data_IF_949492159960
#
_entry.id   IF_949492159960
#
_cell.length_a   1.000
_cell.length_b   1.000
_cell.length_c   1.000
_cell.angle_alpha   90.00
_cell.angle_beta   90.00
_cell.angle_gamma   90.00
#
_symmetry.space_group_name_H-M   'P 1'
#
loop_
_entity.id
_entity.type
_entity.pdbx_description
1 polymer ?
#
# COMPACT_ATOMS: atom_id res chain seq x y z
N UNK A 1 -14.72 77.63 -25.33
CA UNK A 1 -14.39 78.06 -26.48
C UNK A 1 -12.67 78.66 -26.24
N UNK A 2 -12.16 78.41 -26.94
CA UNK A 2 -11.04 77.42 -27.53
C UNK A 2 -9.43 77.16 -26.98
N UNK A 3 -8.76 76.57 -27.85
CA UNK A 3 -8.57 75.40 -28.55
C UNK A 3 -7.39 74.37 -28.12
N UNK A 4 -7.81 73.16 -28.41
CA UNK A 4 -7.15 72.36 -29.57
C UNK A 4 -6.37 72.42 -29.95
N UNK A 5 -5.31 71.63 -29.34
CA UNK A 5 -4.02 71.15 -30.50
C UNK A 5 -3.55 70.06 -30.88
N UNK A 6 -3.87 69.44 -32.42
CA UNK A 6 -3.86 68.08 -32.76
C UNK A 6 -2.59 67.55 -32.52
N UNK A 7 -2.29 66.21 -32.36
CA UNK A 7 -0.70 65.87 -32.36
C UNK A 7 -1.31 64.63 -33.63
N UNK A 8 -0.55 64.61 -34.87
CA UNK A 8 -0.75 63.79 -35.80
C UNK A 8 -0.44 62.10 -35.23
N UNK A 9 -1.42 61.34 -35.79
CA UNK A 9 -0.88 59.75 -36.01
C UNK A 9 0.30 59.87 -37.21
N UNK A 10 1.07 58.88 -36.79
CA UNK A 10 1.83 58.42 -37.57
C UNK A 10 2.18 57.17 -37.62
N UNK A 11 1.55 55.89 -38.41
CA UNK A 11 1.65 54.92 -38.87
C UNK A 11 2.56 54.32 -39.42
N UNK A 12 3.28 53.24 -38.26
CA UNK A 12 4.24 52.48 -39.21
C UNK A 12 3.53 51.08 -39.24
N UNK A 13 3.84 50.21 -40.24
CA UNK A 13 3.24 49.19 -41.38
C UNK A 13 3.66 48.29 -40.48
N UNK A 14 2.62 47.28 -40.76
CA UNK A 14 2.35 45.88 -40.71
C UNK A 14 3.58 45.13 -41.80
N UNK A 15 4.25 44.02 -40.73
CA UNK A 15 4.84 43.09 -41.37
C UNK A 15 3.86 41.63 -40.65
N UNK A 16 3.22 41.14 -41.41
CA UNK A 16 2.65 39.43 -41.37
C UNK A 16 3.85 38.76 -42.06
N UNK A 17 4.70 38.24 -41.73
CA UNK A 17 5.45 36.72 -42.22
C UNK A 17 4.20 35.96 -42.01
N UNK A 18 3.21 35.29 -42.41
CA UNK A 18 3.06 33.89 -42.21
C UNK A 18 4.29 32.75 -42.57
N UNK A 19 4.58 32.25 -41.66
CA UNK A 19 5.09 30.93 -41.42
C UNK A 19 4.39 30.04 -42.17
N UNK A 20 4.00 29.85 -43.48
CA UNK A 20 3.16 28.68 -44.14
C UNK A 20 3.67 27.28 -43.45
N UNK A 21 3.08 26.31 -43.04
CA UNK A 21 3.24 25.17 -43.51
C UNK A 21 4.14 24.65 -43.63
N UNK A 22 4.63 23.89 -42.72
CA UNK A 22 5.18 22.62 -43.43
C UNK A 22 4.76 21.38 -43.08
N UNK A 23 3.95 21.24 -44.00
CA UNK A 23 3.80 19.81 -44.40
C UNK A 23 4.42 18.69 -44.90
N UNK A 24 5.01 18.30 -44.48
CA UNK A 24 6.13 17.13 -44.52
C UNK A 24 5.09 15.65 -44.18
N UNK A 25 4.82 15.19 -45.60
CA UNK A 25 4.15 14.18 -46.19
C UNK A 25 4.71 12.55 -45.90
N UNK A 26 3.85 12.11 -44.93
CA UNK A 26 3.73 10.25 -45.52
C UNK A 26 5.65 9.83 -45.23
N UNK A 27 5.94 9.08 -43.60
CA UNK A 27 6.48 7.78 -44.38
C UNK A 27 5.71 6.50 -43.99
N UNK A 28 4.73 6.25 -44.43
CA UNK A 28 4.22 4.52 -44.45
C UNK A 28 5.42 3.14 -43.89
N UNK A 29 4.92 3.41 -42.83
CA UNK A 29 5.70 1.96 -42.08
C UNK A 29 5.12 1.11 -41.95
N UNK A 30 5.62 -0.13 -42.05
CA UNK A 30 4.95 -1.21 -42.31
C UNK A 30 3.85 -1.55 -40.40
N UNK A 31 3.06 -2.61 -41.27
CA UNK A 31 2.39 -3.44 -40.29
C UNK A 31 3.07 -4.45 -39.63
N UNK A 32 2.98 -3.96 -38.42
CA UNK A 32 3.61 -4.67 -37.77
C UNK A 32 2.39 -5.88 -36.86
N UNK A 33 2.24 -7.35 -37.13
CA UNK A 33 1.39 -8.29 -36.08
C UNK A 33 2.34 -8.02 -34.97
N UNK A 34 2.19 -7.29 -33.67
CA UNK A 34 3.01 -8.33 -32.19
C UNK A 34 1.72 -8.87 -31.59
N UNK A 35 1.72 -10.47 -31.66
CA UNK A 35 0.99 -11.25 -30.48
C UNK A 35 2.13 -10.95 -29.30
N UNK A 36 0.77 -11.11 -28.34
CA UNK A 36 1.28 -11.55 -26.92
C UNK A 36 2.16 -10.25 -26.13
N UNK A 37 1.66 -9.90 -25.05
CA UNK A 37 0.68 -10.66 -24.02
C UNK A 37 -0.02 -9.41 -23.13
N UNK A 38 -1.43 -10.67 -22.58
CA UNK A 38 -2.23 -9.63 -21.80
C UNK A 38 -1.26 -9.18 -20.44
N UNK A 39 -1.29 -7.71 -20.21
CA UNK A 39 -0.64 -6.93 -19.11
C UNK A 39 -1.57 -7.19 -18.19
N UNK A 40 -1.35 -8.27 -17.14
CA UNK A 40 -1.68 -8.58 -16.12
C UNK A 40 -0.98 -6.71 -15.62
N UNK A 41 -2.25 -5.74 -15.17
CA UNK A 41 -1.81 -4.79 -14.14
C UNK A 41 -1.59 -4.94 -13.25
N UNK A 42 -1.01 -6.39 -12.72
CA UNK A 42 -0.15 -5.99 -11.67
C UNK A 42 0.31 -4.50 -10.91
N UNK A 43 -0.44 -3.24 -10.59
CA UNK A 43 0.25 -1.53 -10.42
C UNK A 43 0.66 -2.49 -9.18
N UNK A 44 2.23 -2.74 -9.07
CA UNK A 44 2.82 -3.03 -8.03
C UNK A 44 3.63 -1.70 -8.14
N UNK A 45 2.69 -0.41 -6.91
CA UNK A 45 3.78 0.62 -6.30
C UNK A 45 5.25 0.52 -6.06
N UNK A 46 6.07 0.67 -6.21
CA UNK A 46 7.87 0.45 -5.73
C UNK A 46 7.57 1.03 -4.97
N UNK A 47 7.54 0.21 -3.81
CA UNK A 47 7.71 0.43 -2.18
C UNK A 47 9.08 0.44 -2.37
N UNK A 48 10.15 1.64 -1.89
CA UNK A 48 11.17 2.09 -1.52
C UNK A 48 11.06 1.06 -0.63
N UNK A 49 12.11 0.78 -0.22
CA UNK A 49 12.09 -0.12 0.97
C UNK A 49 12.84 0.49 2.04
N UNK A 50 13.10 -0.50 3.13
CA UNK A 50 12.85 -0.32 4.64
C UNK A 50 12.58 0.95 5.28
N UNK A 51 11.25 0.79 5.44
CA UNK A 51 10.24 2.01 6.30
C UNK A 51 11.11 2.35 7.68
N UNK A 52 11.49 3.57 7.57
CA UNK A 52 12.21 4.54 8.62
C UNK A 52 10.95 4.53 9.56
N UNK A 53 10.96 4.30 10.82
CA UNK A 53 9.95 4.65 11.91
C UNK A 53 9.89 6.14 11.86
N UNK A 54 8.59 6.77 12.15
CA UNK A 54 8.57 8.71 12.16
C UNK A 54 8.88 9.16 10.83
N UNK A 55 8.84 8.45 9.81
CA UNK A 55 8.74 8.82 8.26
C UNK A 55 7.56 8.32 7.69
N UNK A 56 6.71 9.09 7.01
CA UNK A 56 5.75 9.08 6.67
C UNK A 56 5.97 9.57 4.69
N UNK A 57 5.22 9.43 3.84
CA UNK A 57 5.45 10.10 2.61
C UNK A 57 3.65 10.38 2.50
N UNK A 58 3.59 11.83 1.95
CA UNK A 58 3.12 12.50 1.40
C UNK A 58 2.71 13.15 0.11
N UNK A 59 1.91 12.58 -0.82
CA UNK A 59 1.73 13.04 -1.98
C UNK A 59 0.66 13.63 -2.24
N UNK A 60 0.84 14.98 -2.98
CA UNK A 60 -0.38 16.40 -2.86
C UNK A 60 -0.09 16.70 -4.77
N UNK A 61 -1.32 16.71 -5.18
CA UNK A 61 -1.77 16.94 -6.20
C UNK A 61 -2.94 18.20 -6.60
N UNK A 62 -2.83 18.54 -7.41
CA UNK A 62 -3.77 19.45 -7.45
C UNK A 62 -4.09 19.79 -9.23
N UNK A 63 -5.18 19.58 -9.56
CA UNK A 63 -6.03 19.44 -11.01
C UNK A 63 -7.03 19.89 -11.03
N UNK A 64 -7.39 20.93 -11.55
CA UNK A 64 -8.19 21.84 -11.58
C UNK A 64 -8.95 22.28 -10.10
N UNK A 65 -10.07 21.66 -10.13
CA UNK A 65 -10.72 21.65 -9.01
C UNK A 65 -10.63 20.80 -8.23
N UNK A 66 -9.60 19.99 -8.48
CA UNK A 66 -9.29 18.87 -7.20
C UNK A 66 -8.06 18.84 -6.69
N UNK A 67 -8.23 18.83 -5.12
CA UNK A 67 -6.86 18.38 -4.53
C UNK A 67 -7.03 17.01 -3.58
N UNK A 68 -5.73 16.54 -4.25
CA UNK A 68 -5.82 15.11 -4.27
C UNK A 68 -4.33 14.89 -2.95
N UNK A 69 -4.81 13.97 -1.70
CA UNK A 69 -3.56 13.71 -0.78
C UNK A 69 -3.38 12.50 -0.60
N UNK A 70 -2.28 11.68 -1.01
CA UNK A 70 -2.33 10.64 -0.25
C UNK A 70 -1.10 10.51 0.47
N UNK A 71 -1.69 9.41 1.75
CA UNK A 71 -0.54 9.66 3.10
C UNK A 71 -0.10 8.19 2.58
N UNK A 72 1.05 8.23 3.06
CA UNK A 72 1.49 6.52 3.41
C UNK A 72 2.33 6.84 4.60
N UNK A 73 2.31 6.04 5.72
CA UNK A 73 2.50 5.62 6.70
C UNK A 73 3.17 4.47 7.60
N UNK A 74 4.29 4.57 8.06
CA UNK A 74 4.18 3.28 9.24
C UNK A 74 3.06 3.12 10.22
N UNK A 75 2.57 2.02 10.01
CA UNK A 75 1.70 1.40 11.33
C UNK A 75 2.49 2.23 12.77
N UNK A 76 3.00 1.36 13.01
CA UNK A 76 4.37 1.98 14.23
C UNK A 76 4.02 3.68 14.84
N UNK A 77 3.78 4.57 13.43
CA UNK A 77 3.65 5.83 13.84
C UNK A 77 2.23 6.28 13.84
N UNK A 78 1.16 5.27 13.36
CA UNK A 78 -0.70 5.61 13.91
C UNK A 78 -0.83 4.89 14.97
N UNK A 79 -0.55 3.62 15.40
CA UNK A 79 -1.07 3.16 16.04
C UNK A 79 0.01 2.45 16.78
N UNK A 80 1.28 2.65 16.73
CA UNK A 80 2.42 1.88 17.80
C UNK A 80 2.25 0.48 17.77
N UNK A 81 2.10 -0.18 16.26
CA UNK A 81 2.83 -1.47 16.42
C UNK A 81 2.70 -1.71 15.07
N UNK A 82 3.27 -2.81 14.06
CA UNK A 82 2.99 -2.96 12.89
C UNK A 82 3.07 -4.38 12.39
N UNK A 83 1.87 -4.97 13.28
CA UNK A 83 1.13 -6.66 13.53
C UNK A 83 -0.33 -6.38 13.43
N UNK A 84 -0.81 -7.61 12.97
CA UNK A 84 -2.31 -7.70 13.24
C UNK A 84 -2.95 -7.05 15.03
N UNK A 85 -3.96 -6.41 15.33
CA UNK A 85 -4.46 -5.97 16.23
C UNK A 85 -4.73 -7.44 17.20
N UNK A 86 -3.81 -7.82 18.38
CA UNK A 86 -3.94 -9.61 18.77
C UNK A 86 -5.19 -8.92 20.26
N UNK A 87 -5.28 -8.19 21.01
CA UNK A 87 -5.94 -7.29 22.15
C UNK A 87 -7.06 -6.53 22.02
N UNK A 88 -7.87 -5.96 22.66
CA UNK A 88 -8.73 -5.06 22.41
C UNK A 88 -8.60 -3.60 22.66
N UNK A 89 -7.05 -3.44 23.60
CA UNK A 89 -6.69 -1.93 23.74
C UNK A 89 -6.22 -1.88 22.12
N UNK A 90 -5.54 -2.65 21.25
CA UNK A 90 -4.84 -2.76 20.14
C UNK A 90 -6.30 -2.34 18.86
N UNK A 91 -7.21 -3.49 18.86
CA UNK A 91 -8.25 -3.16 18.12
C UNK A 91 -8.97 -1.57 18.29
N UNK A 92 -8.77 -0.99 19.75
CA UNK A 92 -9.13 0.54 19.91
C UNK A 92 -8.54 1.11 19.04
N UNK A 93 -6.62 0.70 19.23
CA UNK A 93 -5.99 2.20 18.75
C UNK A 93 -6.08 1.91 17.23
N UNK A 94 -6.56 0.73 16.59
CA UNK A 94 -6.71 1.11 15.17
C UNK A 94 -8.05 1.56 14.99
N UNK A 95 -9.48 1.71 15.49
CA UNK A 95 -10.60 1.92 15.60
C UNK A 95 -10.36 3.76 15.82
N UNK A 96 -9.56 4.46 16.53
CA UNK A 96 -9.58 5.71 16.74
C UNK A 96 -8.38 6.36 15.79
N UNK A 97 -7.19 5.86 15.82
CA UNK A 97 -6.32 5.77 14.24
C UNK A 97 -7.23 5.99 13.28
N UNK A 98 -8.55 5.25 12.79
CA UNK A 98 -9.25 5.33 11.85
C UNK A 98 -9.88 6.95 11.61
N UNK A 99 -10.36 6.41 13.03
CA UNK A 99 -11.68 8.16 13.28
C UNK A 99 -10.91 9.47 13.03
N UNK A 100 -9.38 8.84 13.43
CA UNK A 100 -8.80 10.54 13.22
C UNK A 100 -8.12 10.61 11.66
N UNK A 101 -8.10 9.60 11.33
CA UNK A 101 -7.58 9.78 9.37
C UNK A 101 -8.81 9.94 8.76
N UNK A 102 -10.34 10.09 8.98
CA UNK A 102 -11.59 9.78 8.85
C UNK A 102 -11.46 11.58 8.99
N UNK A 103 -11.13 12.27 9.34
CA UNK A 103 -11.29 13.66 9.45
C UNK A 103 -10.13 14.57 8.87
N UNK A 104 -10.29 14.06 7.33
CA UNK A 104 -9.14 14.46 6.72
C UNK A 104 -8.94 16.05 6.39
N UNK A 105 -10.09 16.84 6.40
CA UNK A 105 -10.05 18.39 6.71
C UNK A 105 -9.84 18.94 7.94
N UNK A 106 -9.70 18.09 8.92
CA UNK A 106 -8.59 18.51 9.82
C UNK A 106 -6.98 17.89 10.07
N UNK A 107 -6.83 17.29 9.48
CA UNK A 107 -5.27 16.78 8.92
C UNK A 107 -4.80 17.39 7.95
N UNK A 108 -5.84 17.60 6.52
CA UNK A 108 -4.58 18.25 5.56
C UNK A 108 -5.61 19.41 5.18
N UNK A 109 -5.73 20.71 5.68
CA UNK A 109 -6.78 21.73 5.66
C UNK A 109 -6.58 22.56 4.56
N UNK A 110 -6.99 22.52 3.63
CA UNK A 110 -6.39 23.61 2.72
C UNK A 110 -6.78 25.61 2.94
N UNK A 111 -6.04 26.38 2.40
CA UNK A 111 -6.14 27.83 2.33
C UNK A 111 -7.59 28.12 2.78
N UNK A 112 -8.33 28.42 3.33
CA UNK A 112 -9.84 28.51 3.64
C UNK A 112 -10.70 29.67 2.70
N UNK A 113 -9.77 30.59 1.44
CA UNK A 113 -10.06 31.18 0.25
C UNK A 113 -10.02 30.44 -0.69
N UNK A 114 -9.83 29.31 -0.52
CA UNK A 114 -9.89 28.29 -1.82
C UNK A 114 -11.27 27.49 -2.05
N UNK A 115 -11.95 27.38 -0.52
CA UNK A 115 -13.27 27.45 -0.19
C UNK A 115 -13.35 25.81 -1.35
N UNK A 116 -12.87 24.49 -0.48
CA UNK A 116 -12.51 23.22 -0.90
C UNK A 116 -12.83 22.47 0.47
N UNK A 117 -13.74 21.45 -0.04
CA UNK A 117 -14.55 20.54 0.72
C UNK A 117 -13.90 18.88 0.41
N UNK A 118 -14.25 18.47 1.63
CA UNK A 118 -13.76 17.07 1.51
C UNK A 118 -14.79 16.35 1.07
N UNK A 119 -14.45 15.46 -0.48
CA UNK A 119 -15.44 14.53 -0.53
C UNK A 119 -15.02 13.48 -0.31
N UNK A 120 -14.30 12.43 -0.13
CA UNK A 120 -14.26 11.53 0.72
C UNK A 120 -12.34 11.14 0.98
N UNK A 121 -13.10 10.65 1.91
CA UNK A 121 -11.59 9.76 3.08
C UNK A 121 -11.50 8.31 3.05
N UNK A 122 -10.75 7.43 2.01
CA UNK A 122 -10.25 6.03 1.90
C UNK A 122 -8.98 5.86 2.90
N UNK A 123 -9.27 4.96 4.03
CA UNK A 123 -8.21 4.27 4.92
C UNK A 123 -8.07 3.10 5.05
N UNK A 124 -6.62 2.41 4.18
CA UNK A 124 -6.52 1.26 4.39
C UNK A 124 -5.49 0.78 5.67
N UNK A 125 -5.59 0.15 6.19
CA UNK A 125 -4.26 -1.06 7.29
C UNK A 125 -3.96 -2.03 6.50
N UNK A 126 -3.20 -1.86 6.45
CA UNK A 126 -2.55 -3.11 6.29
C UNK A 126 -0.89 -3.75 7.19
N UNK A 127 -1.95 -3.64 8.27
CA UNK A 127 -1.75 -4.61 9.77
C UNK A 127 -1.62 -5.83 9.53
N UNK A 128 -1.64 -6.27 7.96
CA UNK A 128 -1.78 -8.41 7.91
C UNK A 128 -2.35 -8.71 8.51
N UNK A 129 -3.51 -8.17 8.38
CA UNK A 129 -4.84 -9.86 8.64
C UNK A 129 -5.67 -10.42 7.71
N UNK A 130 -5.62 -11.49 7.74
CA UNK A 130 -6.84 -12.01 7.35
C UNK A 130 -7.94 -12.51 8.75
N UNK A 131 -8.77 -11.03 8.61
CA UNK A 131 -9.87 -10.26 9.32
C UNK A 131 -10.13 -10.61 7.76
N UNK A 132 -10.86 -12.60 7.43
CA UNK A 132 -12.52 -12.67 7.04
C UNK A 132 -13.46 -11.06 7.55
N UNK A 133 -13.86 -10.14 6.67
CA UNK A 133 -15.25 -9.50 6.77
C UNK A 133 -16.25 -11.22 6.81
N UNK A 134 -16.69 -11.08 8.09
CA UNK A 134 -18.20 -11.53 8.18
C UNK A 134 -18.20 -13.31 7.14
N UNK A 135 -17.68 -13.82 6.52
CA UNK A 135 -18.03 -15.33 5.93
C UNK A 135 -17.61 -15.77 7.14
N UNK A 136 -19.30 -16.76 7.91
CA UNK A 136 -19.94 -18.27 8.53
C UNK A 136 -18.69 -18.98 8.39
N UNK A 137 -17.79 -19.85 9.42
CA UNK A 137 -16.91 -20.81 9.16
C UNK A 137 -17.36 -22.15 8.37
N UNK A 138 -16.91 -22.29 6.88
CA UNK A 138 -17.06 -23.32 6.19
C UNK A 138 -16.78 -24.38 7.08
N UNK A 139 -17.37 -25.81 7.51
CA UNK A 139 -16.57 -26.62 8.21
C UNK A 139 -16.40 -27.34 7.23
N UNK A 140 -14.65 -27.19 7.01
CA UNK A 140 -14.24 -28.34 6.00
C UNK A 140 -13.94 -29.74 7.06
N UNK A 141 -14.94 -30.61 6.93
CA UNK A 141 -14.89 -32.27 7.21
C UNK A 141 -13.66 -32.72 6.44
N UNK A 142 -12.66 -32.49 6.89
CA UNK A 142 -11.55 -33.82 6.20
C UNK A 142 -11.98 -35.31 6.24
N UNK A 143 -12.32 -35.56 4.68
CA UNK A 143 -12.49 -36.71 4.68
C UNK A 143 -11.30 -37.67 4.05
N UNK A 144 -10.25 -38.43 4.78
CA UNK A 144 -9.22 -38.92 4.36
C UNK A 144 -9.59 -40.12 4.07
N UNK A 145 -10.36 -40.72 2.80
CA UNK A 145 -10.12 -41.87 1.94
C UNK A 145 -9.36 -42.18 1.03
N UNK A 146 -7.99 -42.94 1.89
CA UNK A 146 -7.24 -43.83 1.24
C UNK A 146 -8.21 -45.19 0.59
N UNK A 147 -8.03 -45.88 -0.59
CA UNK A 147 -9.03 -46.27 -0.97
C UNK A 147 -7.70 -47.98 -0.88
N UNK A 148 -8.43 -48.95 -0.64
CA UNK A 148 -7.89 -49.89 -0.76
C UNK A 148 -8.50 -51.41 -1.30
N UNK A 149 -8.37 -51.79 -1.94
CA UNK A 149 -9.31 -53.10 -2.67
C UNK A 149 -8.57 -54.34 -2.03
N UNK A 150 -9.88 -54.85 -1.94
CA UNK A 150 -9.32 -56.38 -1.15
C UNK A 150 -11.08 -57.21 -1.22
N UNK A 151 -11.02 -58.19 -1.83
CA UNK A 151 -12.21 -58.89 -1.91
C UNK A 151 -12.02 -59.91 -0.64
N UNK A 152 -13.18 -60.36 -0.07
CA UNK A 152 -13.09 -62.03 1.00
C UNK A 152 -14.34 -62.32 1.77
N UNK A 153 -14.82 -63.32 1.73
CA UNK A 153 -16.41 -63.70 1.89
C UNK A 153 -16.68 -64.36 2.98
N UNK A 154 -17.48 -64.14 3.36
CA UNK A 154 -18.09 -64.65 5.17
C UNK A 154 -17.69 -65.87 5.57
N UNK A 155 -17.25 -65.81 6.73
CA UNK A 155 -18.03 -66.74 8.01
C UNK A 155 -17.70 -66.72 9.35
N UNK A 156 -18.89 -66.33 10.44
CA UNK A 156 -19.11 -66.86 11.38
C UNK A 156 -17.83 -67.45 12.73
N UNK A 157 -18.72 -67.57 13.75
CA UNK A 157 -18.51 -68.20 15.20
C UNK A 157 -17.38 -67.61 15.92
N UNK A 158 -17.38 -68.04 17.17
CA UNK A 158 -18.45 -68.10 17.99
C UNK A 158 -17.56 -68.39 19.28
N UNK A 159 -17.81 -67.97 20.90
CA UNK A 159 -17.18 -68.03 21.95
C UNK A 159 -16.02 -69.26 21.86
N UNK A 160 -15.28 -69.20 22.71
CA UNK A 160 -14.36 -69.91 23.69
C UNK A 160 -13.20 -69.74 24.97
N UNK A 161 -13.38 -69.70 26.13
CA UNK A 161 -12.68 -69.48 27.21
C UNK A 161 -11.22 -70.37 27.48
N UNK A 162 -10.79 -69.85 28.17
CA UNK A 162 -9.44 -70.59 29.13
C UNK A 162 -8.48 -70.59 28.10
N UNK A 163 -6.68 -70.56 28.73
CA UNK A 163 -6.36 -70.89 30.01
C UNK A 163 -5.36 -70.65 30.26
N UNK A 164 -4.81 -69.68 31.61
CA UNK A 164 -3.47 -69.82 31.94
C UNK A 164 -1.91 -70.73 31.73
N UNK A 165 -1.19 -70.09 31.17
CA UNK A 165 0.01 -70.87 31.38
C UNK A 165 0.99 -70.20 30.49
N UNK A 166 2.10 -69.01 31.26
CA UNK A 166 3.75 -69.42 31.23
C UNK A 166 4.63 -69.74 30.45
N UNK A 167 5.60 -69.29 30.51
CA UNK A 167 7.31 -69.22 29.82
C UNK A 167 7.30 -69.22 28.55
N UNK A 168 7.98 -68.37 27.98
CA UNK A 168 9.44 -68.10 28.07
C UNK A 168 9.68 -67.26 27.01
N UNK A 169 10.85 -66.31 27.26
CA UNK A 169 12.36 -65.53 27.22
C UNK A 169 12.18 -65.86 25.44
N UNK A 170 12.24 -63.94 24.94
CA UNK A 170 13.29 -63.93 24.08
C UNK A 170 13.41 -62.53 24.30
N UNK A 171 14.72 -62.01 24.88
CA UNK A 171 15.56 -60.99 24.68
C UNK A 171 15.86 -59.97 23.62
N UNK A 172 14.88 -59.06 22.95
CA UNK A 172 16.12 -58.80 21.47
C UNK A 172 16.36 -57.22 22.29
N UNK A 173 17.43 -56.69 23.18
CA UNK A 173 18.14 -55.53 23.16
C UNK A 173 18.80 -55.16 21.83
N UNK A 174 17.67 -53.94 20.76
CA UNK A 174 19.44 -53.66 20.05
C UNK A 174 19.62 -52.56 20.25
N UNK A 175 20.84 -52.80 20.71
CA UNK A 175 21.76 -51.52 20.99
C UNK A 175 22.11 -51.01 20.24
N UNK A 176 22.48 -49.42 19.48
CA UNK A 176 22.52 -48.53 18.88
C UNK A 176 24.13 -48.75 18.56
N UNK A 177 24.75 -48.92 17.29
CA UNK A 177 26.03 -48.48 16.97
C UNK A 177 25.86 -48.40 15.21
N UNK A 178 25.41 -46.89 15.02
CA UNK A 178 25.37 -46.70 13.58
C UNK A 178 26.77 -45.49 14.01
N UNK A 179 27.94 -46.37 13.28
CA UNK A 179 29.56 -45.42 12.89
C UNK A 179 29.31 -45.29 11.35
N UNK A 180 28.59 -43.98 11.04
CA UNK A 180 28.62 -43.22 9.97
C UNK A 180 29.52 -41.53 9.76
N UNK A 181 30.91 -42.14 9.50
CA UNK A 181 31.71 -41.21 9.37
C UNK A 181 30.99 -40.75 8.35
N UNK A 182 30.03 -40.04 7.74
CA UNK A 182 30.29 -39.16 6.34
C UNK A 182 30.79 -37.58 6.88
N UNK A 183 31.70 -37.22 6.44
CA UNK A 183 32.06 -35.85 6.21
C UNK A 183 31.44 -35.25 5.03
N UNK A 184 30.37 -35.01 4.83
CA UNK A 184 29.37 -33.58 4.02
C UNK A 184 29.73 -32.53 4.82
N UNK A 185 30.90 -32.01 3.83
CA UNK A 185 31.42 -30.54 3.41
C UNK A 185 29.64 -30.01 2.73
N UNK A 186 28.30 -29.78 3.66
CA UNK A 186 27.21 -29.33 2.82
C UNK A 186 27.77 -27.46 3.46
N UNK A 187 28.29 -26.96 2.62
CA UNK A 187 28.28 -25.58 2.45
C UNK A 187 26.73 -24.82 2.16
N UNK A 188 26.14 -24.95 3.05
CA UNK A 188 24.82 -24.29 3.33
C UNK A 188 25.19 -23.24 3.94
N UNK A 189 25.15 -22.48 2.51
CA UNK A 189 25.20 -21.06 2.52
C UNK A 189 23.51 -20.89 2.61
N UNK A 190 22.64 -21.03 3.88
CA UNK A 190 22.22 -20.46 4.63
C UNK A 190 22.34 -18.78 4.32
N UNK A 191 21.95 -18.40 2.97
CA UNK A 191 21.39 -17.15 2.65
C UNK A 191 20.40 -17.03 3.53
N UNK A 192 20.61 -16.19 4.80
CA UNK A 192 19.76 -15.88 5.61
C UNK A 192 19.23 -14.77 4.76
N UNK A 193 17.84 -15.63 4.12
CA UNK A 193 16.60 -14.22 4.43
C UNK A 193 16.32 -14.08 5.60
N UNK A 194 16.91 -13.24 5.94
CA UNK A 194 16.48 -12.21 6.98
C UNK A 194 15.29 -11.79 6.29
N UNK A 195 13.85 -12.79 6.37
CA UNK A 195 13.03 -12.32 6.21
C UNK A 195 12.39 -10.75 6.38
N UNK A 196 12.95 -9.89 5.41
CA UNK A 196 12.72 -8.06 5.81
C UNK A 196 11.26 -8.13 6.44
N UNK A 197 11.06 -8.34 7.61
CA UNK A 197 10.09 -8.01 8.72
C UNK A 197 9.00 -6.71 7.77
N UNK A 198 8.19 -7.13 6.59
CA UNK A 198 7.49 -6.24 5.68
C UNK A 198 6.83 -5.20 6.74
N UNK A 199 7.21 -4.14 7.40
CA UNK A 199 6.59 -3.20 7.89
C UNK A 199 5.05 -2.61 8.00
N UNK A 200 4.08 -3.18 8.00
CA UNK A 200 2.51 -2.38 8.08
C UNK A 200 2.89 -1.40 7.92
N UNK A 201 2.42 -0.93 7.21
CA UNK A 201 1.55 0.96 6.05
C UNK A 201 0.22 0.62 5.98
N UNK A 202 0.00 1.91 6.78
CA UNK A 202 -1.28 2.88 6.91
C UNK A 202 -1.01 3.66 5.32
N UNK A 203 -2.35 3.15 4.40
CA UNK A 203 -2.51 3.64 3.10
C UNK A 203 -3.66 4.65 3.48
N UNK A 204 -3.70 6.05 3.37
CA UNK A 204 -4.86 7.12 3.41
C UNK A 204 -5.12 7.87 2.07
N UNK A 205 -6.15 8.07 1.48
CA UNK A 205 -6.51 8.82 0.39
C UNK A 205 -7.81 9.85 0.22
N UNK A 206 -7.66 11.06 -0.12
CA UNK A 206 -8.22 11.81 0.35
C UNK A 206 -8.51 13.30 -1.13
N UNK A 207 -9.82 13.13 -1.07
CA UNK A 207 -10.28 14.22 -2.44
C UNK A 207 -11.12 15.58 -1.87
N UNK A 208 -10.38 16.51 -2.31
CA UNK A 208 -11.63 17.58 -1.89
C UNK A 208 -11.82 18.52 -3.09
N UNK A 209 -12.80 19.07 -3.35
CA UNK A 209 -13.60 19.91 -4.73
C UNK A 209 -13.50 21.27 -3.91
N UNK A 210 -12.50 22.38 -4.88
CA UNK A 210 -12.18 23.48 -4.41
C UNK A 210 -13.01 23.96 -5.14
N UNK A 211 -13.80 25.11 -4.96
CA UNK A 211 -14.48 26.04 -5.98
C UNK A 211 -13.98 26.98 -5.98
N UNK A 212 -12.63 27.44 -5.58
CA UNK A 212 -11.87 28.72 -6.11
C UNK A 212 -9.99 28.12 -5.79
N UNK A 213 -9.87 27.11 -6.87
CA UNK A 213 -8.70 26.19 -7.06
C UNK A 213 -7.30 27.44 -6.75
N UNK A 214 -7.63 28.68 -7.81
CA UNK A 214 -6.45 29.36 -7.78
C UNK A 214 -6.10 30.47 -6.70
N UNK A 215 -7.11 30.28 -5.93
CA UNK A 215 -6.58 30.82 -4.30
C UNK A 215 -6.24 29.81 -3.10
N UNK A 216 -5.97 28.86 -3.76
CA UNK A 216 -5.12 28.19 -2.99
C UNK A 216 -3.77 28.19 -3.00
N UNK A 217 -3.23 28.22 -2.02
CA UNK A 217 -2.04 28.80 -1.68
C UNK A 217 -1.25 28.56 -0.29
N UNK A 218 -1.76 27.08 0.86
CA UNK A 218 -1.49 26.51 1.02
C UNK A 218 -2.15 25.59 1.53
N UNK A 219 -1.40 24.43 2.13
CA UNK A 219 -2.24 23.51 3.14
C UNK A 219 -1.39 23.09 4.29
N UNK A 220 -2.22 23.59 5.18
CA UNK A 220 -2.02 22.97 6.75
C UNK A 220 -2.10 21.94 7.24
N UNK A 221 -0.84 21.27 7.78
CA UNK A 221 -0.89 19.82 8.20
C UNK A 221 -1.14 19.86 9.50
N UNK A 222 -2.57 18.95 9.95
CA UNK A 222 -2.49 18.88 11.42
C UNK A 222 -2.36 17.06 11.54
N UNK A 223 -1.49 16.48 10.84
CA UNK A 223 -0.98 15.27 11.04
C UNK A 223 -0.21 15.24 12.09
N UNK A 224 0.66 15.61 12.52
CA UNK A 224 1.81 15.81 13.82
C UNK A 224 1.22 16.02 14.95
N UNK A 225 0.14 16.90 15.66
CA UNK A 225 -0.68 17.00 16.40
C UNK A 225 -1.69 15.69 16.51
N UNK A 226 -2.01 15.41 15.70
CA UNK A 226 -2.99 14.02 15.87
C UNK A 226 -1.90 12.84 16.32
N UNK A 227 -0.91 12.33 15.39
CA UNK A 227 -0.21 11.36 15.32
C UNK A 227 1.08 11.67 16.15
N UNK A 228 0.95 11.89 17.64
CA UNK A 228 2.47 12.12 18.35
C UNK A 228 3.92 11.19 17.97
N UNK A 229 3.98 10.62 17.28
CA UNK A 229 4.88 9.27 17.23
C UNK A 229 5.47 9.86 16.04
N UNK A 230 4.85 10.30 15.28
CA UNK A 230 5.05 11.19 13.72
C UNK A 230 6.28 11.91 13.50
N UNK A 231 7.39 11.54 12.62
CA UNK A 231 8.68 12.80 13.04
C UNK A 231 8.18 13.48 12.05
N UNK A 232 8.04 13.24 10.75
CA UNK A 232 8.32 13.60 9.19
C UNK A 232 7.51 12.94 8.10
N UNK A 233 7.19 14.46 7.66
CA UNK A 233 7.03 13.60 6.54
C UNK A 233 7.44 14.19 5.39
N UNK A 234 7.80 13.35 4.06
CA UNK A 234 8.80 13.54 3.03
C UNK A 234 7.19 13.73 1.92
N UNK A 235 6.89 14.95 1.46
CA UNK A 235 5.98 15.61 0.85
C UNK A 235 6.67 15.58 -0.93
N UNK A 236 5.60 15.11 -1.70
CA UNK A 236 5.32 15.48 -2.71
C UNK A 236 4.73 16.22 -3.89
N UNK A 237 4.91 17.31 -3.92
CA UNK A 237 3.73 18.35 -4.92
C UNK A 237 3.76 18.48 -5.60
N UNK A 238 2.48 18.07 -6.41
CA UNK A 238 2.37 18.27 -8.37
C UNK A 238 1.58 19.22 -8.40
N UNK A 239 1.60 20.55 -9.28
CA UNK A 239 0.05 21.39 -9.03
C UNK A 239 0.66 21.78 -10.99
N UNK A 240 -0.24 22.66 -11.53
CA UNK A 240 -0.29 23.08 -13.14
C UNK A 240 1.51 24.35 -13.45
N UNK A 241 1.51 24.49 -11.99
CA UNK A 241 2.38 25.37 -11.72
C UNK A 241 3.78 25.09 -11.13
N UNK A 242 3.81 24.01 -10.22
CA UNK A 242 4.80 23.70 -9.28
C UNK A 242 5.13 22.09 -9.43
N UNK A 243 6.33 21.57 -9.47
CA UNK A 243 6.77 19.82 -9.19
C UNK A 243 7.82 20.18 -8.09
N UNK A 244 7.51 19.82 -6.77
CA UNK A 244 8.77 19.61 -5.99
C UNK A 244 8.61 18.54 -5.01
N UNK A 245 9.67 17.78 -4.50
CA UNK A 245 9.75 17.64 -3.03
C UNK A 245 10.36 18.14 -1.99
N UNK A 246 9.71 18.01 -0.82
CA UNK A 246 10.05 18.91 0.34
C UNK A 246 9.60 18.21 1.64
N UNK A 247 10.56 18.21 2.49
CA UNK A 247 10.62 17.54 4.09
C UNK A 247 9.68 18.12 4.82
N UNK A 248 8.39 17.98 5.59
CA UNK A 248 8.29 18.40 6.53
C UNK A 248 8.05 17.87 8.05
N UNK A 249 8.44 18.63 8.85
CA UNK A 249 8.48 18.20 10.34
C UNK A 249 7.32 19.02 11.41
N UNK A 250 7.50 18.46 12.59
CA UNK A 250 6.86 18.98 13.71
C UNK A 250 6.66 20.59 13.62
N UNK A 251 8.35 20.80 13.72
CA UNK A 251 7.95 22.43 13.33
C UNK A 251 7.14 23.07 12.18
N UNK A 252 7.48 22.07 11.33
CA UNK A 252 6.98 22.71 10.11
C UNK A 252 5.61 22.30 9.32
N UNK A 253 4.88 22.68 9.43
CA UNK A 253 3.24 22.37 9.55
C UNK A 253 2.33 22.71 8.49
N UNK A 254 3.46 23.54 7.34
CA UNK A 254 2.39 24.04 6.33
C UNK A 254 3.56 23.41 4.72
N UNK A 255 2.51 23.28 3.67
CA UNK A 255 3.10 23.46 2.77
C UNK A 255 2.16 24.35 1.61
N UNK A 256 3.20 25.46 1.43
CA UNK A 256 3.01 26.59 0.19
C UNK A 256 2.63 25.62 -1.20
N UNK A 257 1.94 26.39 -2.19
CA UNK A 257 1.66 26.35 -3.45
C UNK A 257 2.14 27.39 -4.27
#
# INVERSE_FOLDING_TARGET
MPRSIKRPLTSLPLTVLPFAALLCALALGPLGLSSSLAHNEDEHYRQQGAHVHGVGQLNVAVDGSALLVELISPAMDLVGFEHAPRNEAQRTAVAEARSRLEQGDQLFAPSAVADCSLQSAEIDFDLGTGVSEDHAPAQHRDQHRWQGQGQGQDHTSAQHDLEQEQEQEQEHEHEHEHEHEHEHEHEHEHADDHGHESHADVYASYVFDCRQPLKLKALSIGYFPAFPRAEKLQVQLISETQQTAIELTRTDQRLDF
#
